data_IF_878866136324
#
_entry.id   IF_878866136324
#
_cell.length_a   1.000
_cell.length_b   1.000
_cell.length_c   1.000
_cell.angle_alpha   90.00
_cell.angle_beta   90.00
_cell.angle_gamma   90.00
#
_symmetry.space_group_name_H-M   'P 1'
#
loop_
_entity.id
_entity.type
_entity.pdbx_description
1 polymer ?
#
# COMPACT_ATOMS: atom_id res chain seq x y z
N UNK A 1 -4.63 37.73 -14.90
CA UNK A 1 -5.66 37.13 -14.35
C UNK A 1 -5.40 35.39 -14.91
N UNK A 2 -4.58 34.76 -14.21
CA UNK A 2 -4.41 33.23 -14.47
C UNK A 2 -5.71 32.37 -14.96
N UNK A 3 -5.55 31.25 -15.27
CA UNK A 3 -6.98 30.21 -15.32
C UNK A 3 -7.81 29.61 -14.13
N UNK A 4 -6.80 29.75 -12.86
CA UNK A 4 -7.48 29.66 -11.81
C UNK A 4 -7.99 30.59 -11.06
N UNK A 5 -7.75 32.05 -11.39
CA UNK A 5 -7.96 32.96 -10.77
C UNK A 5 -9.79 33.38 -11.18
N UNK A 6 -9.35 33.37 -12.65
CA UNK A 6 -10.90 32.90 -13.10
C UNK A 6 -11.81 31.82 -13.13
N UNK A 7 -11.36 30.79 -12.71
CA UNK A 7 -12.23 29.45 -12.14
C UNK A 7 -12.77 29.86 -10.69
N UNK A 8 -11.74 30.63 -9.48
CA UNK A 8 -12.15 30.52 -8.13
C UNK A 8 -13.16 32.23 -8.78
N UNK A 9 -12.77 33.03 -9.18
CA UNK A 9 -14.05 34.23 -9.46
C UNK A 9 -15.13 33.98 -9.82
N UNK A 10 -15.40 33.07 -10.73
CA UNK A 10 -16.86 32.48 -11.14
C UNK A 10 -17.34 31.51 -10.46
N UNK A 11 -16.97 31.28 -9.28
CA UNK A 11 -17.34 30.48 -8.31
C UNK A 11 -18.01 30.86 -7.06
N UNK A 12 -17.51 32.49 -6.93
CA UNK A 12 -18.05 33.43 -5.83
C UNK A 12 -19.33 33.85 -6.60
N UNK A 13 -19.24 34.13 -7.59
CA UNK A 13 -20.64 34.75 -8.27
C UNK A 13 -22.15 33.94 -8.50
N UNK A 14 -21.83 33.12 -7.68
CA UNK A 14 -23.38 32.28 -7.56
C UNK A 14 -23.68 31.41 -8.24
N UNK A 15 -23.96 29.96 -7.88
CA UNK A 15 -24.56 28.64 -8.80
C UNK A 15 -23.54 28.12 -9.61
N UNK A 16 -22.40 27.80 -9.55
CA UNK A 16 -21.58 27.07 -10.89
C UNK A 16 -22.39 25.96 -11.40
N UNK A 17 -22.27 25.83 -12.25
CA UNK A 17 -22.83 24.91 -13.37
C UNK A 17 -22.26 23.69 -13.33
N UNK A 18 -22.45 22.65 -14.06
CA UNK A 18 -22.27 21.15 -14.20
C UNK A 18 -20.94 21.01 -14.83
N UNK A 19 -20.63 21.85 -15.81
CA UNK A 19 -19.43 21.83 -16.14
C UNK A 19 -18.06 22.73 -15.25
N UNK A 20 -18.02 24.03 -14.98
CA UNK A 20 -17.60 24.42 -13.79
C UNK A 20 -17.41 23.09 -12.05
N UNK A 21 -18.28 22.18 -11.98
CA UNK A 21 -18.69 21.63 -10.64
C UNK A 21 -17.26 20.24 -11.17
N UNK A 22 -17.38 19.96 -12.04
CA UNK A 22 -16.36 18.65 -13.09
C UNK A 22 -14.80 18.93 -13.18
N UNK A 23 -14.67 20.45 -13.46
CA UNK A 23 -13.52 21.26 -13.63
C UNK A 23 -13.14 21.33 -12.29
N UNK A 24 -13.49 21.75 -11.30
CA UNK A 24 -12.99 21.71 -10.15
C UNK A 24 -12.79 20.61 -9.45
N UNK A 25 -13.79 19.20 -9.62
CA UNK A 25 -13.67 17.71 -8.98
C UNK A 25 -12.25 17.43 -9.61
N UNK A 26 -11.91 17.67 -11.07
CA UNK A 26 -10.97 16.83 -11.69
C UNK A 26 -9.66 17.67 -11.46
N UNK A 27 -9.91 18.93 -10.71
CA UNK A 27 -8.69 19.46 -10.57
C UNK A 27 -8.30 19.31 -8.93
N UNK A 28 -9.04 19.43 -7.91
CA UNK A 28 -9.22 18.40 -6.87
C UNK A 28 -8.59 17.14 -6.73
N UNK A 29 -9.22 16.15 -8.01
CA UNK A 29 -8.70 14.73 -7.75
C UNK A 29 -7.71 14.72 -7.74
N UNK A 30 -6.97 15.62 -9.38
CA UNK A 30 -5.38 15.51 -9.59
C UNK A 30 -3.95 16.05 -8.66
N UNK A 31 -4.71 17.26 -7.52
CA UNK A 31 -3.88 18.40 -6.90
C UNK A 31 -4.52 17.90 -5.58
N UNK A 32 -5.21 17.63 -5.14
CA UNK A 32 -5.69 18.03 -3.80
C UNK A 32 -5.53 16.56 -3.13
N UNK A 33 -5.45 16.93 -1.71
CA UNK A 33 -5.47 15.30 -1.20
C UNK A 33 -6.76 15.08 -0.68
N UNK A 34 -7.04 14.21 -0.04
CA UNK A 34 -8.27 13.38 0.78
C UNK A 34 -9.39 13.89 1.53
N UNK A 35 -8.89 15.08 2.35
CA UNK A 35 -9.12 15.96 2.74
C UNK A 35 -9.75 16.67 2.66
N UNK A 36 -9.14 17.67 1.70
CA UNK A 36 -9.84 18.98 0.72
C UNK A 36 -11.00 18.52 -0.53
N UNK A 37 -10.49 16.77 -0.51
CA UNK A 37 -11.99 16.47 -1.33
C UNK A 37 -13.34 16.04 -0.69
N UNK A 38 -13.24 15.81 0.54
CA UNK A 38 -14.26 15.55 1.15
C UNK A 38 -14.53 16.71 1.84
N UNK A 39 -13.80 17.87 1.84
CA UNK A 39 -14.49 19.23 2.19
C UNK A 39 -15.26 19.69 1.29
N UNK A 40 -14.84 19.95 0.06
CA UNK A 40 -15.27 20.08 -1.54
C UNK A 40 -16.58 19.36 -1.46
N UNK A 41 -16.44 17.65 -1.30
CA UNK A 41 -18.49 17.25 -1.88
C UNK A 41 -19.00 17.60 -0.75
N UNK A 42 -18.68 17.74 0.78
CA UNK A 42 -19.80 18.88 1.38
C UNK A 42 -20.46 19.96 1.14
N UNK A 43 -19.15 21.10 0.56
CA UNK A 43 -19.71 21.81 0.42
C UNK A 43 -20.28 22.26 -0.69
N UNK A 44 -20.56 20.91 -1.93
CA UNK A 44 -21.35 21.14 -3.19
C UNK A 44 -22.72 20.79 -2.32
N UNK A 45 -22.48 19.42 -1.33
CA UNK A 45 -23.86 18.63 -1.17
C UNK A 45 -24.67 19.83 -0.35
N UNK A 46 -23.97 20.76 0.50
CA UNK A 46 -25.12 21.98 1.18
C UNK A 46 -25.31 22.90 0.52
N UNK A 47 -25.15 22.94 -0.48
CA UNK A 47 -25.45 24.20 -2.13
C UNK A 47 -25.99 23.77 -3.29
N UNK A 48 -25.93 22.31 -3.07
CA UNK A 48 -26.80 21.82 -4.39
C UNK A 48 -27.22 20.39 -4.22
N UNK A 49 -28.17 20.50 -3.46
CA UNK A 49 -28.74 18.79 -3.19
C UNK A 49 -28.85 17.96 -4.04
N UNK A 50 -29.29 18.71 -5.67
CA UNK A 50 -29.57 17.51 -6.90
C UNK A 50 -28.35 17.05 -7.21
N UNK A 51 -26.73 17.89 -6.99
CA UNK A 51 -26.17 17.18 -7.38
C UNK A 51 -25.36 16.10 -5.85
N UNK A 52 -25.48 16.20 -4.76
CA UNK A 52 -25.47 15.51 -3.90
C UNK A 52 -25.39 13.29 -4.45
N UNK A 53 -26.25 13.44 -4.52
CA UNK A 53 -26.57 11.83 -5.13
C UNK A 53 -25.50 11.77 -6.24
N UNK A 54 -25.20 12.32 -7.00
CA UNK A 54 -24.17 11.67 -8.03
C UNK A 54 -22.88 12.25 -7.64
N UNK A 55 -22.32 13.26 -6.69
CA UNK A 55 -21.18 13.20 -5.97
C UNK A 55 -20.95 12.25 -4.95
N UNK A 56 -21.75 12.04 -4.08
CA UNK A 56 -21.75 10.78 -3.08
C UNK A 56 -21.15 9.11 -4.33
N UNK A 57 -22.36 9.25 -5.19
CA UNK A 57 -21.69 7.54 -6.20
C UNK A 57 -20.00 7.92 -6.37
N UNK A 58 -19.79 9.44 -7.01
CA UNK A 58 -18.26 9.14 -7.33
C UNK A 58 -17.37 9.27 -6.01
N UNK A 59 -17.55 9.43 -5.02
CA UNK A 59 -17.00 9.48 -3.80
C UNK A 59 -17.16 8.26 -3.63
N UNK A 60 -17.82 7.14 -3.30
CA UNK A 60 -18.09 5.91 -3.10
C UNK A 60 -16.91 4.90 -4.01
N UNK A 61 -17.47 4.88 -4.87
CA UNK A 61 -15.96 4.65 -6.39
C UNK A 61 -15.01 4.61 -6.52
N UNK A 62 -14.73 6.12 -5.82
CA UNK A 62 -13.35 6.70 -5.63
C UNK A 62 -12.73 5.77 -4.39
N UNK A 63 -13.26 5.92 -3.32
CA UNK A 63 -13.13 4.65 -1.95
C UNK A 63 -12.77 3.62 -2.38
N UNK A 64 -14.29 2.61 -3.40
CA UNK A 64 -14.26 1.39 -3.25
C UNK A 64 -12.69 1.34 -4.41
N UNK A 65 -12.39 1.85 -5.93
CA UNK A 65 -11.28 1.29 -6.24
C UNK A 65 -10.18 2.18 -4.81
N UNK A 66 -9.73 2.66 -4.69
CA UNK A 66 -8.50 2.67 -3.25
C UNK A 66 -8.40 1.60 -2.77
N UNK A 67 -9.25 1.01 -2.03
CA UNK A 67 -9.63 -0.25 -1.39
C UNK A 67 -9.60 -1.14 -2.07
N UNK A 68 -9.63 -1.36 -3.10
CA UNK A 68 -9.34 -2.57 -4.27
C UNK A 68 -7.73 -2.45 -4.19
N UNK A 69 -7.00 -0.90 -4.88
CA UNK A 69 -6.02 -1.17 -5.16
C UNK A 69 -5.20 -2.07 -3.83
N UNK A 70 -5.23 -1.17 -2.81
CA UNK A 70 -4.76 -1.22 -1.61
C UNK A 70 -4.43 -2.33 -0.98
N UNK A 71 -6.01 -3.44 -1.01
CA UNK A 71 -6.39 -4.91 -1.02
C UNK A 71 -5.06 -5.66 -1.90
N UNK A 72 -5.01 -5.46 -3.00
CA UNK A 72 -4.49 -6.40 -4.34
C UNK A 72 -2.90 -5.68 -4.14
N UNK A 73 -2.42 -4.60 -4.00
CA UNK A 73 -1.03 -4.70 -3.43
C UNK A 73 -0.78 -4.62 -2.04
N UNK A 74 -1.27 -5.34 -1.21
CA UNK A 74 -1.21 -5.42 0.38
C UNK A 74 -1.42 -7.17 0.35
N UNK A 75 -2.25 -7.64 -0.82
CA UNK A 75 -2.11 -9.13 -0.69
C UNK A 75 -0.76 -9.57 -1.47
N UNK A 76 -0.45 -8.80 -2.79
CA UNK A 76 1.16 -9.47 -3.65
C UNK A 76 2.02 -9.13 -2.88
N UNK A 77 1.82 -8.42 -2.37
CA UNK A 77 3.12 -7.69 -1.26
C UNK A 77 3.55 -8.67 -0.07
N UNK A 78 2.43 -8.92 0.59
CA UNK A 78 2.12 -10.22 1.82
C UNK A 78 2.85 -11.78 1.59
N UNK A 79 2.37 -12.13 0.22
CA UNK A 79 2.58 -13.37 -0.56
C UNK A 79 3.87 -13.56 -0.89
N UNK A 80 4.64 -12.30 -1.56
CA UNK A 80 6.03 -11.92 -1.63
C UNK A 80 6.89 -12.24 -0.75
N UNK A 81 6.51 -11.74 0.55
CA UNK A 81 7.32 -11.33 1.34
C UNK A 81 7.44 -13.02 2.52
N UNK A 82 6.06 -13.19 2.53
CA UNK A 82 5.48 -14.72 2.76
C UNK A 82 6.20 -15.60 2.14
N UNK A 83 6.80 -16.03 0.85
CA UNK A 83 7.16 -17.09 -0.19
C UNK A 83 8.92 -16.35 0.40
N UNK A 84 9.02 -15.26 0.46
CA UNK A 84 10.86 -15.28 0.63
C UNK A 84 11.34 -15.64 2.04
N UNK A 85 10.46 -15.33 2.97
CA UNK A 85 10.98 -15.71 4.29
C UNK A 85 10.81 -17.24 4.84
N UNK A 86 10.01 -17.61 4.52
CA UNK A 86 9.60 -19.13 3.77
C UNK A 86 10.47 -20.21 3.66
N UNK A 87 11.10 -19.39 2.19
CA UNK A 87 12.07 -19.86 1.45
C UNK A 87 13.42 -19.93 1.76
N UNK A 88 13.18 -18.64 2.68
CA UNK A 88 14.89 -18.38 3.37
C UNK A 88 15.08 -19.08 5.40
N UNK A 89 13.91 -19.58 5.66
CA UNK A 89 13.47 -20.03 6.98
C UNK A 89 13.88 -21.91 6.63
N UNK A 90 12.88 -22.02 5.61
CA UNK A 90 13.04 -23.37 4.82
C UNK A 90 14.25 -24.01 5.02
N UNK A 91 15.41 -23.23 4.16
CA UNK A 91 16.75 -23.48 3.57
C UNK A 91 17.45 -23.35 4.90
N UNK A 92 17.28 -22.53 5.76
CA UNK A 92 18.05 -22.43 6.80
C UNK A 92 17.77 -24.07 8.32
N UNK A 93 16.90 -24.20 8.26
CA UNK A 93 16.18 -25.74 8.83
C UNK A 93 16.63 -26.98 8.08
N UNK A 94 16.77 -26.95 7.27
CA UNK A 94 17.22 -27.94 6.21
C UNK A 94 18.99 -27.78 6.29
N UNK A 95 19.70 -26.39 6.34
CA UNK A 95 21.25 -26.48 6.65
C UNK A 95 21.31 -26.92 8.44
N UNK A 96 20.24 -26.30 9.36
CA UNK A 96 20.83 -27.48 10.18
C UNK A 96 20.60 -28.61 10.58
N UNK A 97 19.14 -29.61 10.13
CA UNK A 97 19.48 -31.04 9.76
C UNK A 97 20.82 -31.34 9.51
N UNK A 98 20.81 -30.92 8.23
CA UNK A 98 22.16 -30.95 7.83
C UNK A 98 23.36 -31.27 8.59
N UNK A 99 23.33 -30.72 8.78
CA UNK A 99 24.96 -29.61 9.85
C UNK A 99 24.92 -30.99 11.34
N UNK A 100 23.21 -31.09 11.72
CA UNK A 100 23.23 -31.43 12.73
C UNK A 100 23.70 -33.62 13.04
N UNK A 101 22.79 -33.77 11.71
CA UNK A 101 23.21 -35.48 10.98
C UNK A 101 24.75 -35.63 11.24
N UNK A 102 25.12 -34.83 10.24
CA UNK A 102 26.82 -34.94 9.61
C UNK A 102 27.54 -35.23 11.16
N UNK A 103 27.45 -34.22 12.09
CA UNK A 103 28.00 -34.40 13.22
C UNK A 103 28.10 -35.62 14.10
N UNK A 104 26.46 -35.59 14.40
CA UNK A 104 25.68 -37.48 14.33
C UNK A 104 26.80 -38.27 13.70
N UNK A 105 26.92 -38.14 12.84
CA UNK A 105 27.70 -39.29 11.14
C UNK A 105 29.63 -38.99 11.95
N UNK A 106 29.89 -37.91 12.91
CA UNK A 106 31.29 -37.41 13.13
C UNK A 106 32.11 -37.36 12.33
N UNK A 107 31.52 -36.33 11.29
CA UNK A 107 31.96 -35.32 10.43
C UNK A 107 32.68 -34.31 11.51
N UNK A 108 33.90 -33.52 11.08
CA UNK A 108 34.37 -32.56 11.85
C UNK A 108 33.28 -31.02 11.94
N UNK A 109 33.58 -30.29 12.70
CA UNK A 109 32.64 -28.66 12.84
C UNK A 109 32.86 -28.02 11.63
N UNK A 110 34.89 -27.93 11.37
CA UNK A 110 35.36 -26.96 10.34
C UNK A 110 34.11 -27.54 8.83
N UNK A 111 34.26 -28.71 8.71
CA UNK A 111 33.72 -28.96 7.39
C UNK A 111 32.18 -28.91 7.73
N UNK A 112 31.51 -29.38 8.51
CA UNK A 112 30.32 -28.90 8.62
C UNK A 112 29.97 -27.39 8.32
N UNK A 113 30.87 -27.02 8.46
CA UNK A 113 30.67 -25.07 8.63
C UNK A 113 30.76 -25.17 7.19
N UNK A 114 31.65 -25.22 6.61
CA UNK A 114 32.46 -25.35 4.89
C UNK A 114 31.16 -25.46 4.14
N UNK A 115 30.56 -27.01 4.68
CA UNK A 115 29.71 -27.59 3.44
C UNK A 115 27.63 -26.79 3.56
N UNK A 116 27.36 -26.64 5.02
CA UNK A 116 26.10 -26.09 5.75
C UNK A 116 26.19 -24.34 5.36
N UNK A 117 27.51 -23.94 5.25
CA UNK A 117 27.63 -22.17 5.40
C UNK A 117 26.81 -21.48 6.44
N UNK A 118 26.94 -22.79 7.88
CA UNK A 118 26.41 -22.32 8.80
C UNK A 118 27.61 -21.86 9.98
N UNK A 119 27.34 -20.93 10.66
CA UNK A 119 28.05 -20.45 11.94
C UNK A 119 28.08 -21.38 13.03
N UNK A 120 29.14 -21.15 14.16
CA UNK A 120 29.14 -22.11 15.09
C UNK A 120 28.10 -21.90 15.94
N UNK A 121 27.78 -20.69 16.50
CA UNK A 121 26.52 -20.14 16.97
C UNK A 121 25.45 -20.56 16.28
N UNK A 122 24.97 -20.26 15.28
CA UNK A 122 24.07 -20.97 14.57
C UNK A 122 23.63 -22.38 14.45
N UNK A 123 24.74 -23.48 14.40
CA UNK A 123 24.75 -24.78 14.88
C UNK A 123 24.80 -25.32 16.33
N UNK A 124 25.44 -24.49 17.29
CA UNK A 124 25.24 -24.89 18.49
C UNK A 124 23.75 -23.84 19.41
N UNK A 125 22.71 -23.19 18.28
CA UNK A 125 21.60 -22.71 19.27
C UNK A 125 21.85 -21.51 20.21
N UNK A 126 23.33 -21.00 20.01
CA UNK A 126 23.42 -20.16 20.74
C UNK A 126 23.07 -18.54 19.99
N UNK A 127 22.12 -18.15 20.62
CA UNK A 127 21.83 -16.76 20.35
C UNK A 127 22.20 -15.97 21.40
N UNK A 128 22.93 -14.52 21.30
CA UNK A 128 23.38 -13.76 22.18
C UNK A 128 21.94 -12.71 22.77
#
# INVERSE_FOLDING_TARGET
MGLVEQIVSLLLTGVPNDSQIKTLFNYILQTGDALRFSEFIRGVAERSPQHKEHLMTIADRLHEAGFQKGWLEGQQKGKQEGKQEGLIEGQRTEALRIARTMLADGTDLSTVQKITRLSVEEIQGVSH
#
